data_IF_835055180187
#
_entry.id   IF_835055180187
#
_cell.length_a   1.000
_cell.length_b   1.000
_cell.length_c   1.000
_cell.angle_alpha   90.00
_cell.angle_beta   90.00
_cell.angle_gamma   90.00
#
_symmetry.space_group_name_H-M   'P 1'
#
loop_
_entity.id
_entity.type
_entity.pdbx_description
1 polymer ?
#
# COMPACT_ATOMS: atom_id res chain seq x y z
N UNK A 1 14.12 2.39 -4.45
CA UNK A 1 13.82 1.26 -3.29
C UNK A 1 12.36 0.81 -3.47
N UNK A 2 11.12 1.89 -3.11
CA UNK A 2 9.53 1.39 -2.93
C UNK A 2 9.56 1.10 -4.06
N UNK A 3 10.11 1.34 -5.34
CA UNK A 3 9.30 0.83 -6.78
C UNK A 3 10.08 -0.74 -6.36
N UNK A 4 11.10 -1.01 -6.32
CA UNK A 4 11.97 -2.36 -6.55
C UNK A 4 11.16 -3.42 -5.31
N UNK A 5 10.67 -2.75 -4.38
CA UNK A 5 10.11 -3.73 -3.35
C UNK A 5 8.64 -3.86 -3.80
N UNK A 6 7.66 -2.79 -4.34
CA UNK A 6 6.46 -3.15 -4.67
C UNK A 6 6.67 -4.03 -6.08
N UNK A 7 7.32 -4.01 -6.72
CA UNK A 7 7.44 -5.11 -7.91
C UNK A 7 8.02 -6.35 -6.95
N UNK A 8 8.66 -7.00 -5.96
CA UNK A 8 9.16 -7.84 -5.73
C UNK A 8 8.12 -8.33 -4.55
N UNK A 9 6.83 -7.87 -4.34
CA UNK A 9 5.52 -8.23 -3.79
C UNK A 9 4.31 -9.22 -4.72
N UNK A 10 4.18 -10.31 -5.06
CA UNK A 10 3.52 -10.69 -5.66
C UNK A 10 2.28 -10.93 -4.74
N UNK A 11 1.52 -9.93 -4.64
CA UNK A 11 0.04 -9.65 -4.24
C UNK A 11 -0.68 -10.38 -4.85
N UNK A 12 -0.46 -11.06 -6.08
CA UNK A 12 -2.10 -12.71 -6.46
C UNK A 12 -1.44 -13.14 -5.76
N UNK A 13 0.16 -13.69 -5.29
CA UNK A 13 0.63 -14.96 -4.99
C UNK A 13 -0.29 -14.80 -3.55
N UNK A 14 -0.19 -13.89 -2.58
CA UNK A 14 -0.86 -12.98 -0.84
C UNK A 14 -2.49 -13.87 -1.09
N UNK A 15 -3.08 -12.98 -2.04
CA UNK A 15 -4.31 -13.52 -2.06
C UNK A 15 -5.22 -14.54 -2.72
N UNK A 16 -4.02 -15.29 -3.07
CA UNK A 16 -5.12 -16.30 -4.06
C UNK A 16 -4.17 -18.15 -3.88
N UNK A 17 -2.92 -17.88 -4.62
CA UNK A 17 -2.54 -19.33 -4.78
C UNK A 17 -1.51 -19.74 -3.58
N UNK A 18 -0.70 -19.03 -2.57
CA UNK A 18 0.06 -19.84 -2.03
C UNK A 18 -0.40 -19.03 -0.23
N UNK A 19 -1.20 -18.40 -0.03
CA UNK A 19 -1.81 -17.52 1.13
C UNK A 19 -2.96 -17.55 1.47
N UNK A 20 -3.98 -18.54 0.83
CA UNK A 20 -5.69 -17.87 0.84
C UNK A 20 -6.30 -18.34 2.09
N UNK A 21 -6.04 -19.00 3.04
CA UNK A 21 -6.20 -19.49 4.03
C UNK A 21 -6.22 -18.49 5.31
N UNK A 22 -4.48 -18.48 5.04
CA UNK A 22 -4.04 -17.60 6.00
C UNK A 22 -4.83 -15.75 5.83
N UNK A 23 -5.13 -15.74 4.72
CA UNK A 23 -5.35 -14.14 4.24
C UNK A 23 -6.91 -14.63 4.51
N UNK A 24 -7.79 -15.11 4.40
CA UNK A 24 -8.50 -14.82 4.90
C UNK A 24 -9.24 -15.24 6.22
N UNK A 25 -8.07 -15.86 6.84
CA UNK A 25 -8.44 -15.68 8.44
C UNK A 25 -7.69 -14.18 8.92
N UNK A 26 -6.59 -13.65 8.32
CA UNK A 26 -6.24 -11.95 8.92
C UNK A 26 -7.49 -10.97 8.10
N UNK A 27 -7.90 -10.59 9.11
CA UNK A 27 -9.37 -9.30 8.62
C UNK A 27 -8.46 -7.99 7.93
N UNK A 28 -7.55 -8.11 8.06
CA UNK A 28 -6.56 -6.84 6.95
C UNK A 28 -6.65 -7.55 5.92
N UNK A 29 -5.50 -8.71 5.41
CA UNK A 29 -5.84 -9.23 4.29
C UNK A 29 -7.18 -10.19 3.58
N UNK A 30 -7.99 -10.19 4.33
CA UNK A 30 -9.41 -10.09 4.17
C UNK A 30 -10.26 -8.71 2.81
N UNK A 31 -10.09 -8.27 3.94
CA UNK A 31 -10.86 -6.50 3.45
C UNK A 31 -9.61 -6.53 2.45
N UNK A 32 -8.58 -6.30 2.02
CA UNK A 32 -7.78 -5.98 1.14
C UNK A 32 -7.83 -6.81 0.06
N UNK A 33 -8.22 -7.53 0.47
CA UNK A 33 -8.81 -8.84 -1.23
C UNK A 33 -9.95 -8.40 -1.51
N UNK A 34 -10.85 -8.14 -0.69
CA UNK A 34 -12.12 -8.02 -1.23
C UNK A 34 -11.95 -5.90 -1.75
N UNK A 35 -11.13 -5.42 -1.21
CA UNK A 35 -11.07 -3.65 -2.27
C UNK A 35 -10.44 -4.20 -3.59
N UNK A 36 -9.33 -4.99 -3.32
CA UNK A 36 -8.87 -5.43 -4.67
C UNK A 36 -9.98 -6.30 -6.04
N UNK A 37 -11.02 -7.12 -5.31
CA UNK A 37 -12.12 -7.31 -6.12
C UNK A 37 -13.24 -6.57 -6.90
N UNK A 38 -13.34 -5.47 -5.69
CA UNK A 38 -13.71 -4.25 -6.23
C UNK A 38 -13.34 -3.67 -7.35
N UNK A 39 -11.99 -3.46 -7.05
CA UNK A 39 -11.40 -2.48 -8.55
C UNK A 39 -11.41 -3.17 -9.70
N UNK A 40 -11.34 -5.08 -9.74
CA UNK A 40 -11.39 -5.57 -10.22
C UNK A 40 -13.07 -5.55 -11.46
N UNK A 41 -13.89 -5.32 -10.34
CA UNK A 41 -14.88 -5.72 -11.07
C UNK A 41 -15.76 -4.07 -11.54
N UNK A 42 -14.55 -3.22 -11.58
CA UNK A 42 -15.20 -1.90 -11.64
C UNK A 42 -15.86 -1.16 -10.94
N UNK A 43 -16.21 -1.49 -9.61
CA UNK A 43 -16.87 -1.54 -8.40
C UNK A 43 -16.62 0.04 -8.14
N UNK A 44 -17.25 1.42 -8.18
CA UNK A 44 -16.95 2.40 -7.38
C UNK A 44 -17.37 2.01 -6.12
N UNK A 45 -16.50 2.39 -4.60
CA UNK A 45 -17.07 2.36 -3.42
C UNK A 45 -17.65 3.82 -2.91
N UNK A 46 -18.93 3.52 -2.04
CA UNK A 46 -19.24 5.33 -1.56
C UNK A 46 -17.72 5.57 -0.75
N UNK A 47 -17.87 7.31 -0.66
CA UNK A 47 -17.28 8.01 0.02
C UNK A 47 -16.81 7.46 1.63
N UNK A 48 -18.18 6.56 2.29
CA UNK A 48 -18.01 6.51 3.59
C UNK A 48 -17.57 5.15 3.63
N UNK A 49 -17.13 4.65 2.88
CA UNK A 49 -16.57 2.94 2.86
C UNK A 49 -15.01 3.22 3.15
N UNK A 50 -14.31 2.39 4.00
CA UNK A 50 -13.24 2.37 4.08
C UNK A 50 -12.08 2.57 3.12
N UNK A 51 -11.00 2.97 2.53
CA UNK A 51 -9.94 3.74 1.73
C UNK A 51 -10.85 3.83 0.03
N UNK A 52 -11.84 4.15 0.30
CA UNK A 52 -12.79 4.40 -1.12
C UNK A 52 -11.88 5.29 -1.91
N UNK A 53 -11.15 6.35 -1.61
CA UNK A 53 -10.11 7.02 -2.29
C UNK A 53 -9.07 6.39 -2.86
N UNK A 54 -8.82 5.36 -2.43
CA UNK A 54 -7.78 4.62 -3.25
C UNK A 54 -8.40 3.57 -3.92
N UNK A 55 -9.54 2.91 -3.71
CA UNK A 55 -10.48 1.95 -4.65
C UNK A 55 -10.93 2.50 -5.34
N UNK A 56 -11.68 3.60 -5.67
CA UNK A 56 -12.05 4.95 -6.85
C UNK A 56 -10.91 5.29 -7.73
N UNK A 57 -10.16 5.40 -7.48
CA UNK A 57 -8.62 5.66 -8.13
C UNK A 57 -8.44 4.47 -8.66
N UNK A 58 -7.62 3.42 -8.01
CA UNK A 58 -7.66 1.96 -9.03
C UNK A 58 -8.12 1.55 -9.87
N UNK A 59 -10.06 1.61 -9.76
CA UNK A 59 -10.95 1.52 -10.54
C UNK A 59 -11.13 2.14 -11.86
N UNK A 60 -10.65 3.75 -11.65
CA UNK A 60 -10.47 4.42 -12.98
C UNK A 60 -9.17 3.85 -13.52
N UNK A 61 -8.23 3.88 -12.80
CA UNK A 61 -6.89 3.58 -13.91
C UNK A 61 -6.92 2.38 -14.49
N UNK A 62 -7.54 0.75 -13.94
CA UNK A 62 -8.32 -0.44 -14.91
C UNK A 62 -9.18 0.39 -16.26
N UNK A 63 -9.97 0.87 -15.70
CA UNK A 63 -10.82 1.78 -16.93
C UNK A 63 -10.11 2.10 -17.83
N UNK A 64 -9.47 2.92 -17.49
CA UNK A 64 -9.16 4.45 -18.40
C UNK A 64 -7.73 3.81 -19.25
N UNK A 65 -7.40 2.85 -18.75
CA UNK A 65 -5.88 2.01 -19.48
C UNK A 65 -6.58 0.57 -20.41
N UNK A 66 -7.55 0.74 -20.73
CA UNK A 66 -8.46 -0.04 -21.22
C UNK A 66 -7.51 -1.84 -21.20
N UNK A 67 -7.07 -1.97 -19.56
CA UNK A 67 -6.84 -3.23 -19.54
C UNK A 67 -4.86 -3.44 -19.81
N UNK A 68 -4.86 -2.80 -20.02
CA UNK A 68 -3.07 -2.66 -20.64
C UNK A 68 -2.22 -2.65 -19.42
N UNK A 69 -1.59 -4.05 -19.01
CA UNK A 69 -1.22 -3.86 -17.62
C UNK A 69 -0.07 -2.81 -17.80
N UNK A 70 0.68 -2.37 -18.46
CA UNK A 70 2.07 -1.46 -18.21
C UNK A 70 1.51 -0.11 -18.09
N UNK A 71 0.52 0.13 -18.32
CA UNK A 71 -0.36 1.97 -18.14
C UNK A 71 -1.03 1.34 -16.59
N UNK A 72 -1.54 0.28 -16.63
CA UNK A 72 -2.45 -0.04 -15.28
C UNK A 72 -1.27 0.15 -14.45
N UNK A 73 -0.20 -0.93 -13.97
CA UNK A 73 0.59 -0.71 -13.32
C UNK A 73 1.29 0.60 -12.65
N UNK A 74 1.39 1.38 -14.01
CA UNK A 74 1.85 2.59 -13.58
C UNK A 74 1.14 3.47 -13.20
N UNK A 75 -0.49 3.74 -13.74
CA UNK A 75 -1.20 4.02 -12.69
C UNK A 75 -1.60 4.15 -10.97
N UNK A 76 -1.49 2.55 -10.91
CA UNK A 76 -1.48 2.19 -9.44
C UNK A 76 -0.86 2.24 -8.89
N UNK A 77 0.65 2.20 -9.35
CA UNK A 77 1.46 2.55 -8.45
C UNK A 77 2.71 4.15 -8.21
N UNK A 78 2.22 4.94 -9.06
CA UNK A 78 2.74 6.17 -9.34
C UNK A 78 1.32 6.95 -9.11
N UNK A 79 0.05 6.82 -9.27
CA UNK A 79 -0.86 7.69 -8.81
C UNK A 79 -1.60 7.16 -7.69
N UNK A 80 -2.39 6.12 -7.44
CA UNK A 80 -3.24 5.75 -6.40
C UNK A 80 -2.21 5.28 -5.30
N UNK A 81 -1.33 4.77 -5.48
CA UNK A 81 -0.50 4.17 -3.88
C UNK A 81 -0.04 5.27 -3.01
N UNK A 82 -0.48 7.07 -3.25
CA UNK A 82 0.04 7.54 -2.91
C UNK A 82 -1.37 7.87 -1.60
N UNK A 83 -3.01 7.74 -2.15
CA UNK A 83 -3.93 7.51 -0.98
C UNK A 83 -3.98 6.19 -0.03
N UNK A 84 -2.94 5.43 -0.39
CA UNK A 84 -2.62 4.77 0.78
C UNK A 84 -1.93 5.09 2.04
N UNK A 85 -0.99 6.34 1.97
CA UNK A 85 -0.55 7.02 2.82
C UNK A 85 -0.57 8.53 2.90
N UNK A 86 -1.58 9.39 2.60
CA UNK A 86 -1.91 10.50 2.59
C UNK A 86 -2.99 10.94 3.84
N UNK A 87 -3.19 9.52 4.86
CA UNK A 87 -4.45 9.65 5.83
C UNK A 87 -5.48 9.08 5.29
N UNK A 88 -5.93 8.70 3.64
CA UNK A 88 -7.31 8.37 3.86
C UNK A 88 -7.62 6.95 3.69
N UNK A 89 -6.63 6.11 3.80
CA UNK A 89 -6.83 4.50 3.71
C UNK A 89 -5.73 4.32 4.95
N UNK A 90 -6.04 4.15 6.34
CA UNK A 90 -5.12 3.68 7.38
C UNK A 90 -4.60 2.01 7.01
N UNK A 91 -5.93 1.75 6.58
CA UNK A 91 -5.59 0.34 6.51
C UNK A 91 -4.52 -0.47 5.63
N UNK A 92 -4.50 0.38 4.45
CA UNK A 92 -3.41 0.59 3.91
C UNK A 92 -2.39 0.54 3.85
N UNK A 93 -2.09 1.62 4.51
CA UNK A 93 -0.64 2.21 5.19
C UNK A 93 -0.45 1.27 6.32
N UNK A 94 -1.09 0.44 7.08
CA UNK A 94 -1.07 -0.29 7.99
C UNK A 94 0.20 -1.37 7.29
N UNK A 95 -1.34 -2.21 6.59
CA UNK A 95 -0.93 -2.96 5.85
C UNK A 95 0.71 -3.33 4.94
N UNK A 96 0.73 -2.55 4.34
CA UNK A 96 1.59 -2.35 3.46
C UNK A 96 3.45 -1.74 4.42
N UNK A 97 3.13 -0.96 5.36
CA UNK A 97 4.07 -0.83 6.85
C UNK A 97 4.62 -2.03 7.48
N UNK A 98 3.99 -2.86 7.22
CA UNK A 98 4.08 -4.33 7.98
C UNK A 98 4.56 -5.29 6.79
N UNK A 99 4.33 -5.42 5.67
CA UNK A 99 5.14 -5.58 4.54
C UNK A 99 6.85 -5.43 4.73
N UNK A 100 6.53 -3.71 4.17
CA UNK A 100 7.88 -3.64 4.71
C UNK A 100 8.79 -3.51 5.95
N UNK A 101 8.41 -3.47 6.74
CA UNK A 101 8.71 -3.86 8.10
C UNK A 101 9.61 -5.06 8.46
N UNK A 102 8.83 -6.38 7.59
CA UNK A 102 9.43 -7.45 7.80
C UNK A 102 10.32 -7.24 6.75
N UNK A 103 10.46 -7.20 5.15
CA UNK A 103 11.55 -6.95 4.42
C UNK A 103 12.75 -6.44 4.99
N UNK A 104 12.76 -5.16 5.65
CA UNK A 104 13.36 -4.61 6.28
C UNK A 104 14.73 -5.25 7.61
N UNK A 105 13.67 -5.47 8.20
CA UNK A 105 14.06 -6.50 9.16
C UNK A 105 14.78 -8.01 8.68
N UNK A 106 14.21 -8.84 7.92
CA UNK A 106 15.04 -9.76 7.16
C UNK A 106 16.09 -9.33 6.37
N UNK A 107 16.33 -8.87 4.95
CA UNK A 107 16.75 -7.85 4.70
C UNK A 107 18.45 -7.28 4.94
N UNK A 108 18.04 -6.74 6.45
CA UNK A 108 18.74 -5.97 7.22
C UNK A 108 19.63 -4.59 6.57
N UNK A 109 18.19 -4.43 6.41
CA UNK A 109 18.10 -3.20 5.28
C UNK A 109 18.71 -1.69 5.98
N UNK A 110 18.45 -1.36 7.14
CA UNK A 110 18.64 -0.69 8.23
C UNK A 110 20.75 -0.64 8.14
N UNK A 111 21.25 -1.80 8.24
CA UNK A 111 22.88 -1.80 8.25
C UNK A 111 22.93 -1.62 6.89
N UNK A 112 22.63 -2.01 6.07
CA UNK A 112 22.79 -1.99 4.43
C UNK A 112 23.38 -0.75 3.77
N UNK A 113 22.29 0.28 4.38
CA UNK A 113 22.43 2.12 3.91
C UNK A 113 22.43 3.16 5.84
N UNK A 114 23.33 2.24 6.41
CA UNK A 114 23.92 3.01 7.53
C UNK A 114 22.73 3.86 8.19
N UNK A 115 21.34 3.17 8.27
CA UNK A 115 20.54 4.49 8.17
C UNK A 115 20.15 3.78 9.87
N UNK A 116 20.34 5.04 11.26
CA UNK A 116 20.04 4.92 12.35
C UNK A 116 18.69 4.60 12.59
N UNK A 117 17.54 5.03 11.93
CA UNK A 117 16.01 4.97 12.80
C UNK A 117 15.65 3.86 12.61
N UNK A 118 14.35 3.35 13.18
CA UNK A 118 13.58 2.17 12.90
C UNK A 118 13.16 1.98 11.49
N UNK A 119 12.64 0.78 11.06
CA UNK A 119 12.16 0.51 9.84
C UNK A 119 10.79 1.17 9.16
N UNK A 120 10.14 1.65 10.13
CA UNK A 120 8.94 2.22 9.66
C UNK A 120 9.40 3.87 9.48
N UNK A 121 10.41 4.44 9.78
CA UNK A 121 10.86 6.22 9.94
C UNK A 121 11.66 5.91 8.43
N UNK A 122 12.73 4.62 8.31
CA UNK A 122 13.19 4.59 6.96
C UNK A 122 11.80 4.35 5.58
N UNK A 123 10.94 3.60 6.12
CA UNK A 123 10.09 3.60 5.19
C UNK A 123 9.29 4.99 4.99
N UNK A 124 9.02 5.63 5.89
CA UNK A 124 8.23 6.63 5.80
C UNK A 124 9.46 7.91 4.91
N UNK A 125 10.45 7.69 5.21
CA UNK A 125 11.31 8.82 3.91
C UNK A 125 10.84 8.14 2.86
N UNK A 126 10.93 7.19 2.25
CA UNK A 126 11.11 6.14 1.29
C UNK A 126 9.88 7.02 0.44
N UNK A 127 8.29 6.36 0.93
CA UNK A 127 7.15 6.90 0.41
C UNK A 127 6.85 8.58 0.49
N UNK A 128 7.76 9.40 1.08
CA UNK A 128 7.65 11.05 1.26
C UNK A 128 8.52 11.42 -0.11
N UNK A 129 10.09 10.71 -0.61
CA UNK A 129 10.51 10.55 -1.59
C UNK A 129 9.36 10.55 -2.78
N UNK A 130 8.83 9.37 -2.95
CA UNK A 130 8.70 8.99 -4.05
C UNK A 130 7.64 9.79 -4.57
N UNK A 131 6.65 10.37 -3.41
CA UNK A 131 5.52 11.06 -3.91
C UNK A 131 5.59 12.98 -3.55
N UNK A 132 6.72 13.11 -3.43
CA UNK A 132 7.63 14.09 -2.76
C UNK A 132 6.38 15.23 -3.33
N UNK A 133 5.92 15.34 -4.45
CA UNK A 133 5.61 16.94 -5.07
C UNK A 133 4.36 16.92 -4.39
N UNK A 134 3.37 15.34 -4.68
CA UNK A 134 2.03 15.37 -3.65
C UNK A 134 1.87 16.09 -2.39
N UNK A 135 2.72 15.28 -1.58
CA UNK A 135 2.96 15.53 -0.02
C UNK A 135 3.74 17.37 -0.16
N UNK A 136 4.18 17.60 -0.57
CA UNK A 136 4.83 19.11 -0.60
C UNK A 136 3.05 20.30 -1.28
N UNK A 137 2.69 19.64 -2.46
CA UNK A 137 1.25 20.72 -2.57
C UNK A 137 0.19 20.81 -1.79
N UNK A 138 0.12 19.15 -1.03
CA UNK A 138 -0.93 18.93 0.36
C UNK A 138 -0.27 19.45 1.70
N UNK A 139 0.82 20.08 1.80
CA UNK A 139 1.11 20.25 2.97
C UNK A 139 1.56 19.42 4.37
N UNK A 140 1.35 18.03 3.91
CA UNK A 140 2.01 16.82 4.64
C UNK A 140 2.62 16.03 4.42
N UNK A 141 2.52 15.14 5.62
CA UNK A 141 3.64 13.94 5.76
C UNK A 141 2.81 12.24 5.73
N UNK A 142 3.77 11.29 4.87
CA UNK A 142 3.24 9.99 5.01
C UNK A 142 2.91 9.30 6.15
N UNK A 143 1.12 9.50 6.18
CA UNK A 143 0.73 8.60 7.49
C UNK A 143 0.94 7.51 7.44
N UNK A 144 2.10 7.22 8.46
CA UNK A 144 2.73 6.08 8.73
C UNK A 144 3.49 6.35 10.04
N UNK A 145 2.97 5.60 10.76
CA UNK A 145 3.65 5.39 12.17
C UNK A 145 3.23 4.48 13.58
N UNK A 146 3.77 4.70 14.41
CA UNK A 146 3.62 3.09 15.27
C UNK A 146 2.56 2.95 15.80
N UNK A 147 1.26 3.94 16.40
CA UNK A 147 -0.01 4.35 16.27
C UNK A 147 -0.86 3.15 15.03
N UNK A 148 -0.59 3.18 14.06
CA UNK A 148 -1.32 2.43 12.73
C UNK A 148 -0.80 0.76 13.19
N UNK A 149 0.13 0.44 13.49
CA UNK A 149 0.38 -0.26 13.90
C UNK A 149 0.35 -0.98 15.33
N UNK A 150 -0.37 -0.51 16.52
CA UNK A 150 -0.64 -0.77 17.55
C UNK A 150 -1.97 -1.08 17.22
N UNK A 151 -2.69 -0.72 16.66
CA UNK A 151 -4.22 -0.60 16.79
C UNK A 151 -4.53 -1.82 16.80
N UNK A 152 -4.08 -3.40 16.71
CA UNK A 152 -4.20 -4.36 16.14
C UNK A 152 -3.36 -5.36 16.77
N UNK A 153 -2.89 -5.03 17.73
CA UNK A 153 -1.98 -6.31 18.59
C UNK A 153 -2.99 -7.51 19.50
N UNK A 154 -4.05 -7.19 19.38
CA UNK A 154 -5.08 -7.88 20.00
C UNK A 154 -6.25 -8.28 19.03
#
# INVERSE_FOLDING_TARGET
MYNDLDKSIDYGCIFTVGCLDECNNCPICKLSKEQLIDVLSGSERSSENECSILVNCATKCIQQTNFNFIKTNYCLRHQCAYHCFDGSCPTCSAFVTRIFNQICIKGNLRKRINFKGQCYEMFREIVYQKFEKKFKEADRRPAIDIKTNLLWSN
#
